data_IF_152857044646
#
_entry.id   IF_152857044646
#
_cell.length_a   1.000
_cell.length_b   1.000
_cell.length_c   1.000
_cell.angle_alpha   90.00
_cell.angle_beta   90.00
_cell.angle_gamma   90.00
#
_symmetry.space_group_name_H-M   'P 1'
#
loop_
_entity.id
_entity.type
_entity.pdbx_description
1 polymer ?
#
# COMPACT_ATOMS: atom_id res chain seq x y z
N UNK A 1 24.88 -1.25 8.58
CA UNK A 1 23.44 -1.18 7.66
C UNK A 1 22.80 -2.64 7.91
N UNK A 2 23.59 -3.81 8.02
CA UNK A 2 22.65 -4.83 8.10
C UNK A 2 21.82 -4.99 9.69
N UNK A 3 22.94 -4.66 10.71
CA UNK A 3 22.15 -4.11 11.92
C UNK A 3 20.96 -3.72 12.37
N UNK A 4 21.37 -2.26 11.22
CA UNK A 4 20.18 -1.57 11.57
C UNK A 4 18.62 -2.29 10.97
N UNK A 5 18.99 -2.88 9.99
CA UNK A 5 18.06 -3.95 8.65
C UNK A 5 17.35 -4.55 9.94
N UNK A 6 17.91 -5.67 10.30
CA UNK A 6 17.93 -6.21 11.46
C UNK A 6 16.91 -5.76 13.00
N UNK A 7 17.39 -4.86 13.67
CA UNK A 7 17.16 -4.47 14.58
C UNK A 7 15.39 -3.78 13.76
N UNK A 8 14.94 -3.12 12.89
CA UNK A 8 13.83 -2.63 12.24
C UNK A 8 13.11 -3.97 12.15
N UNK A 9 13.46 -5.15 11.55
CA UNK A 9 12.27 -6.38 11.20
C UNK A 9 11.80 -6.85 12.77
N UNK A 10 12.81 -6.95 13.93
CA UNK A 10 12.85 -7.04 14.80
C UNK A 10 11.37 -5.90 15.67
N UNK A 11 11.44 -5.22 15.72
CA UNK A 11 10.33 -3.93 16.41
C UNK A 11 9.21 -4.76 15.31
N UNK A 12 9.09 -4.73 13.58
CA UNK A 12 7.86 -4.77 13.37
C UNK A 12 7.61 -6.40 13.64
N UNK A 13 8.37 -7.08 13.60
CA UNK A 13 7.97 -8.67 14.35
C UNK A 13 7.10 -8.01 15.96
N UNK A 14 7.74 -7.63 16.65
CA UNK A 14 7.07 -7.32 17.77
C UNK A 14 6.19 -6.66 17.99
N UNK A 15 5.78 -5.63 16.96
CA UNK A 15 4.48 -4.59 17.22
C UNK A 15 3.26 -5.79 16.47
N UNK A 16 3.75 -6.29 15.29
CA UNK A 16 2.85 -7.46 14.66
C UNK A 16 2.18 -8.54 15.79
N UNK A 17 3.05 -8.87 16.71
CA UNK A 17 2.48 -9.95 17.52
C UNK A 17 1.11 -8.90 19.01
N UNK A 18 1.97 -7.71 19.01
CA UNK A 18 1.12 -6.95 20.13
C UNK A 18 -0.45 -6.51 19.14
N UNK A 19 -0.28 -6.18 18.29
CA UNK A 19 -1.49 -5.88 17.29
C UNK A 19 -2.69 -6.99 16.81
N UNK A 20 -1.96 -7.85 16.66
CA UNK A 20 -2.90 -8.80 16.97
C UNK A 20 -4.00 -9.55 17.83
N UNK A 21 -2.87 -9.48 19.20
CA UNK A 21 -3.80 -9.36 20.45
C UNK A 21 -4.79 -8.04 20.25
N UNK A 22 -4.44 -7.02 20.21
CA UNK A 22 -5.14 -5.58 20.43
C UNK A 22 -6.43 -5.76 19.44
N UNK A 23 -6.20 -6.24 18.53
CA UNK A 23 -7.33 -6.42 17.39
C UNK A 23 -8.19 -7.31 17.37
N UNK A 24 -7.49 -8.25 18.15
CA UNK A 24 -8.30 -9.77 18.00
C UNK A 24 -8.57 -10.27 16.56
N UNK A 25 -7.05 -9.86 15.78
CA UNK A 25 -7.08 -10.81 14.41
C UNK A 25 -6.23 -11.64 14.32
N UNK A 26 -6.73 -12.63 13.42
CA UNK A 26 -5.87 -13.59 12.97
C UNK A 26 -5.12 -13.80 12.01
N UNK A 27 -3.94 -13.85 11.55
CA UNK A 27 -3.30 -13.51 10.60
C UNK A 27 -2.63 -14.83 9.87
N UNK A 28 -2.94 -15.37 8.67
CA UNK A 28 -2.28 -16.31 8.33
C UNK A 28 -0.62 -16.58 7.95
N UNK A 29 0.10 -17.18 7.95
CA UNK A 29 1.40 -17.12 7.45
C UNK A 29 2.10 -16.05 6.65
N UNK A 30 1.47 -16.40 5.37
CA UNK A 30 1.33 -15.62 3.98
C UNK A 30 1.19 -13.99 4.19
N UNK A 31 0.09 -13.85 5.38
CA UNK A 31 -0.60 -12.27 5.46
C UNK A 31 0.33 -11.92 6.97
N UNK A 32 1.22 -12.90 7.45
CA UNK A 32 2.36 -11.68 8.55
C UNK A 32 3.53 -11.62 7.73
N UNK A 33 3.43 -12.47 6.60
CA UNK A 33 4.75 -12.26 5.62
C UNK A 33 4.87 -11.01 4.88
N UNK A 34 3.26 -10.64 4.14
CA UNK A 34 3.18 -9.78 3.65
C UNK A 34 3.50 -8.53 4.48
N UNK A 35 2.92 -8.27 5.76
CA UNK A 35 3.07 -7.21 6.58
C UNK A 35 4.26 -6.92 6.84
N UNK A 36 5.50 -7.88 7.46
CA UNK A 36 6.65 -7.74 7.86
C UNK A 36 7.65 -7.49 5.80
N UNK A 37 6.74 -8.06 5.28
CA UNK A 37 7.84 -7.52 4.01
C UNK A 37 7.42 -6.08 3.69
N UNK A 38 6.39 -5.52 3.50
CA UNK A 38 5.66 -4.45 3.30
C UNK A 38 6.41 -2.88 4.12
N UNK A 39 7.06 -3.55 5.28
CA UNK A 39 7.53 -1.98 6.11
C UNK A 39 8.65 -1.87 6.12
N UNK A 40 9.57 -2.54 6.08
CA UNK A 40 10.78 -2.10 5.56
C UNK A 40 10.97 -1.57 4.15
N UNK A 41 10.42 -2.08 2.97
CA UNK A 41 11.04 -1.48 1.56
C UNK A 41 10.18 -0.62 1.68
N UNK A 42 10.93 0.52 1.34
CA UNK A 42 10.25 1.85 0.41
C UNK A 42 8.93 1.69 -0.67
N UNK A 43 8.82 0.71 -1.51
CA UNK A 43 8.02 0.31 -2.41
C UNK A 43 8.01 -1.14 -2.11
N UNK A 44 6.20 -1.39 -1.89
CA UNK A 44 5.73 -3.15 -1.89
C UNK A 44 4.36 -3.05 -2.65
N UNK A 45 4.29 -4.16 -3.03
CA UNK A 45 3.31 -5.10 -3.86
C UNK A 45 2.28 -5.86 -3.27
N UNK A 46 1.25 -5.55 -2.80
CA UNK A 46 0.90 -6.55 -2.57
C UNK A 46 -1.03 -6.68 -3.50
N UNK A 47 -1.22 -8.08 -3.98
CA UNK A 47 -1.95 -8.57 -4.87
C UNK A 47 -2.57 -9.90 -4.01
N UNK A 48 -3.51 -9.75 -4.71
CA UNK A 48 -4.91 -10.99 -4.05
C UNK A 48 -6.15 -11.05 -5.07
N UNK A 49 -6.59 -11.93 -5.14
CA UNK A 49 -8.29 -12.19 -5.81
C UNK A 49 -8.78 -11.74 -4.38
N UNK A 50 -10.32 -11.69 -4.86
CA UNK A 50 -11.44 -11.33 -3.92
C UNK A 50 -11.10 -12.55 -2.92
N UNK A 51 -11.86 -11.39 -1.57
CA UNK A 51 -11.52 -12.71 -0.35
C UNK A 51 -10.08 -13.21 0.55
N UNK A 52 -8.79 -12.79 -0.37
CA UNK A 52 -8.00 -12.84 0.36
C UNK A 52 -7.47 -12.58 1.48
N UNK A 53 -8.56 -11.64 2.22
CA UNK A 53 -7.46 -11.10 3.41
C UNK A 53 -7.08 -9.82 3.20
N UNK A 54 -7.26 -9.28 2.38
CA UNK A 54 -6.06 -8.20 1.57
C UNK A 54 -6.68 -6.34 2.76
N UNK A 55 -8.00 -7.12 3.40
CA UNK A 55 -8.59 -5.97 4.13
C UNK A 55 -7.92 -5.66 5.06
N UNK A 56 -7.92 -7.44 5.92
CA UNK A 56 -6.79 -7.76 7.52
C UNK A 56 -5.22 -7.63 7.18
N UNK A 57 -4.78 -7.46 6.34
CA UNK A 57 -3.68 -6.95 6.44
C UNK A 57 -3.20 -5.52 6.24
N UNK A 58 -3.89 -4.84 5.51
CA UNK A 58 -4.21 -3.53 5.60
C UNK A 58 -4.08 -3.10 6.96
N UNK A 59 -5.37 -3.36 7.85
CA UNK A 59 -5.16 -2.83 8.82
C UNK A 59 -4.36 -3.23 10.06
N UNK A 60 -3.71 -4.53 9.82
CA UNK A 60 -2.39 -4.97 10.10
C UNK A 60 -1.34 -4.09 10.34
N UNK A 61 -1.03 -3.64 8.81
CA UNK A 61 -0.29 -2.40 8.33
C UNK A 61 -0.17 -1.36 9.15
N UNK A 62 -1.18 -0.83 9.18
CA UNK A 62 -1.34 0.31 9.45
C UNK A 62 -1.58 0.67 11.40
N UNK A 63 -1.96 -0.96 11.55
CA UNK A 63 -1.33 -0.74 13.24
C UNK A 63 -0.12 -0.57 13.66
N UNK A 64 0.51 -1.91 12.97
CA UNK A 64 1.54 -2.04 13.36
C UNK A 64 2.47 -0.54 12.43
N UNK A 65 2.44 -0.08 12.14
CA UNK A 65 3.27 0.74 11.24
C UNK A 65 2.94 2.20 12.14
N UNK A 66 1.92 2.87 12.59
CA UNK A 66 1.74 4.02 13.87
C UNK A 66 2.21 3.34 15.18
N UNK A 67 2.25 2.00 15.52
CA UNK A 67 3.33 1.62 16.67
C UNK A 67 4.27 1.60 16.55
N UNK A 68 5.01 1.70 15.55
CA UNK A 68 6.80 1.48 15.40
C UNK A 68 7.24 2.87 14.82
N UNK A 69 6.22 3.45 14.64
CA UNK A 69 6.64 5.33 13.79
C UNK A 69 5.30 6.12 14.55
N UNK A 70 5.01 6.10 15.84
CA UNK A 70 4.62 7.32 16.44
C UNK A 70 4.57 8.44 15.94
N UNK A 71 3.16 9.15 15.62
CA UNK A 71 2.88 10.15 14.97
C UNK A 71 3.29 10.30 13.05
N UNK A 72 3.38 9.23 12.98
CA UNK A 72 3.67 9.19 11.23
C UNK A 72 2.77 10.18 10.38
N UNK A 73 2.49 10.49 9.47
CA UNK A 73 1.65 10.72 8.12
C UNK A 73 1.61 9.66 7.05
N UNK A 74 0.21 9.01 7.04
CA UNK A 74 -0.19 8.13 6.42
C UNK A 74 -1.60 8.66 5.37
N UNK A 75 -1.38 8.22 4.14
CA UNK A 75 -2.16 8.77 3.23
C UNK A 75 -2.61 7.63 2.77
N UNK A 76 -4.09 7.14 2.60
CA UNK A 76 -4.66 6.53 2.23
C UNK A 76 -5.72 6.74 0.85
N UNK A 77 -5.20 6.28 -0.42
CA UNK A 77 -5.61 6.93 -1.48
C UNK A 77 -6.47 5.34 -2.70
N UNK A 78 -6.97 5.77 -3.33
CA UNK A 78 -7.46 4.89 -4.58
C UNK A 78 -8.06 5.96 -5.30
N UNK A 79 -8.31 5.22 -6.96
CA UNK A 79 -8.32 5.86 -8.00
C UNK A 79 -10.10 6.49 -8.16
N UNK A 80 -10.80 6.23 -7.18
CA UNK A 80 -12.31 6.63 -7.21
C UNK A 80 -12.57 6.69 -5.90
N UNK A 81 -13.77 7.59 -5.75
CA UNK A 81 -14.19 8.35 -4.42
C UNK A 81 -15.54 6.93 -3.64
N UNK A 82 -15.66 5.83 -4.56
CA UNK A 82 -16.41 4.91 -4.15
C UNK A 82 -15.31 4.23 -3.57
N UNK A 83 -14.26 3.87 -4.42
CA UNK A 83 -12.92 2.65 -4.02
C UNK A 83 -12.74 3.48 -2.61
N UNK A 84 -12.17 4.46 -2.26
CA UNK A 84 -11.71 5.58 -1.04
C UNK A 84 -12.55 4.96 0.12
N UNK A 85 -13.83 5.14 -0.20
CA UNK A 85 -14.23 5.27 1.05
C UNK A 85 -14.60 3.50 1.54
N UNK A 86 -14.90 2.98 0.58
CA UNK A 86 -14.76 1.31 1.00
C UNK A 86 -13.14 0.98 1.47
N UNK A 87 -12.26 2.00 1.22
CA UNK A 87 -10.88 1.79 1.58
C UNK A 87 -11.33 1.94 3.46
N UNK A 88 -11.65 3.62 3.28
CA UNK A 88 -11.75 3.94 4.69
C UNK A 88 -12.94 2.99 6.00
N UNK A 89 -13.73 2.95 5.23
CA UNK A 89 -14.97 1.78 6.06
C UNK A 89 -14.11 0.31 6.71
N UNK A 90 -13.23 -0.07 5.38
CA UNK A 90 -12.86 -1.13 5.92
C UNK A 90 -11.87 -1.04 6.54
N UNK A 91 -10.67 -0.21 6.70
CA UNK A 91 -9.84 -0.50 7.70
C UNK A 91 -9.99 0.23 8.91
N UNK A 92 -10.89 1.48 8.99
CA UNK A 92 -11.26 2.21 10.35
C UNK A 92 -10.40 3.21 10.37
N UNK A 93 -9.84 3.69 9.11
CA UNK A 93 -8.54 5.16 8.72
C UNK A 93 -10.13 5.97 7.89
N UNK A 94 -10.27 6.74 8.68
CA UNK A 94 -11.47 7.88 7.85
C UNK A 94 -11.30 8.62 6.95
N UNK A 95 -9.44 9.26 6.93
CA UNK A 95 -8.96 9.86 6.01
C UNK A 95 -8.21 8.99 4.64
N UNK A 96 -8.95 8.54 4.26
CA UNK A 96 -8.96 8.05 2.73
C UNK A 96 -9.78 9.03 1.50
N UNK A 97 -8.51 9.24 0.44
CA UNK A 97 -8.99 9.91 -0.79
C UNK A 97 -8.75 9.49 -1.90
N UNK A 98 -9.57 10.15 -2.82
CA UNK A 98 -9.38 9.83 -4.21
C UNK A 98 -7.35 10.34 -4.56
N UNK A 99 -7.11 9.63 -5.81
CA UNK A 99 -5.57 9.92 -6.11
C UNK A 99 -5.84 11.40 -6.42
N UNK A 100 -6.71 11.53 -6.83
CA UNK A 100 -7.02 13.02 -7.94
C UNK A 100 -6.70 13.95 -7.05
N UNK A 101 -7.81 13.83 -5.98
CA UNK A 101 -7.59 14.34 -4.59
C UNK A 101 -6.13 14.93 -3.73
N UNK A 102 -5.47 13.80 -3.64
CA UNK A 102 -4.48 13.43 -3.43
C UNK A 102 -3.35 14.07 -4.28
N UNK A 103 -3.19 13.96 -5.39
CA UNK A 103 -2.39 14.61 -5.99
C UNK A 103 -2.87 16.20 -6.62
N UNK A 104 -3.92 16.86 -5.81
CA UNK A 104 -4.71 18.24 -6.67
C UNK A 104 -4.78 18.08 -7.69
N UNK A 105 -5.43 17.00 -8.58
CA UNK A 105 -5.80 17.66 -9.87
C UNK A 105 -6.89 18.15 -10.32
N UNK A 106 -6.69 19.18 -11.31
CA UNK A 106 -7.89 20.05 -11.62
C UNK A 106 -7.80 21.02 -10.99
N UNK A 107 -6.59 21.47 -9.65
CA UNK A 107 -6.62 22.67 -9.14
C UNK A 107 -5.33 23.69 -9.86
N UNK A 108 -5.41 24.59 -9.36
CA UNK A 108 -4.70 25.90 -9.59
C UNK A 108 -3.52 25.01 -9.54
N UNK A 109 -2.72 24.19 -8.74
CA UNK A 109 -1.56 23.73 -8.68
C UNK A 109 -1.16 23.01 -9.84
N UNK A 110 -2.46 22.47 -10.09
CA UNK A 110 -1.90 21.08 -11.41
C UNK A 110 -1.49 22.16 -12.71
N UNK A 111 -1.84 23.45 -13.02
CA UNK A 111 -1.24 24.21 -13.49
C UNK A 111 -0.21 24.54 -13.54
N UNK A 112 0.68 24.44 -12.45
CA UNK A 112 2.01 25.20 -12.05
C UNK A 112 2.73 23.70 -13.14
N UNK A 113 4.17 24.45 -13.47
CA UNK A 113 5.32 23.66 -13.69
C UNK A 113 5.49 22.23 -12.86
N UNK A 114 5.79 21.09 -13.24
CA UNK A 114 5.88 19.87 -12.50
C UNK A 114 6.74 20.16 -11.47
N UNK A 115 8.21 20.93 -11.87
CA UNK A 115 8.98 20.85 -10.73
C UNK A 115 8.72 22.25 -9.61
N UNK A 116 7.29 22.86 -9.60
CA UNK A 116 6.83 23.52 -8.56
C UNK A 116 5.30 23.25 -7.87
N UNK A 117 4.88 21.62 -8.02
CA UNK A 117 4.04 21.08 -7.43
C UNK A 117 4.41 20.73 -6.44
N UNK A 118 3.74 20.69 -5.84
CA UNK A 118 3.93 20.42 -4.02
C UNK A 118 4.11 18.79 -3.80
N UNK A 119 4.76 18.12 -3.69
CA UNK A 119 4.77 16.43 -2.75
C UNK A 119 3.79 16.11 -2.31
N UNK A 120 3.23 14.80 -2.04
CA UNK A 120 2.64 14.27 -1.13
C UNK A 120 3.36 14.62 0.67
N UNK A 121 2.80 14.70 1.45
CA UNK A 121 3.13 15.23 2.66
C UNK A 121 3.13 14.07 3.48
N UNK A 122 3.41 12.67 3.24
CA UNK A 122 3.58 11.78 3.78
C UNK A 122 4.59 10.72 4.39
N UNK A 123 4.37 10.00 5.18
CA UNK A 123 5.75 9.31 5.41
C UNK A 123 5.10 7.74 4.54
N UNK A 124 4.15 7.52 4.76
CA UNK A 124 3.28 6.03 4.16
C UNK A 124 2.18 6.75 3.50
N UNK A 125 2.19 6.18 1.97
CA UNK A 125 1.23 6.49 0.76
C UNK A 125 0.77 4.61 0.91
N UNK A 126 -0.79 4.33 0.87
CA UNK A 126 -1.41 3.22 0.49
C UNK A 126 -2.31 2.97 -0.65
N UNK A 127 -1.81 2.70 -1.63
CA UNK A 127 -2.96 3.08 -3.01
C UNK A 127 -3.56 1.60 -3.31
N UNK A 128 -5.05 1.83 -2.78
CA UNK A 128 -5.75 0.73 -3.01
C UNK A 128 -6.21 0.33 -4.59
N UNK A 129 -6.84 -0.47 -5.06
CA UNK A 129 -7.31 -0.23 -6.67
C UNK A 129 -6.55 -0.36 -7.84
N UNK A 130 -5.01 -0.90 -7.64
CA UNK A 130 -4.16 -0.30 -8.60
C UNK A 130 -4.46 -0.41 -10.08
N UNK A 131 -5.34 -1.12 -10.41
CA UNK A 131 -5.81 -2.19 -11.79
C UNK A 131 -6.33 -1.15 -12.54
N UNK A 132 -7.14 0.11 -11.58
CA UNK A 132 -7.99 1.24 -11.85
C UNK A 132 -6.98 2.46 -12.53
N UNK A 133 -5.65 2.23 -11.94
CA UNK A 133 -4.73 3.19 -12.16
C UNK A 133 -4.43 3.22 -13.82
N UNK A 134 -4.41 4.07 -14.61
CA UNK A 134 -4.00 4.50 -15.90
C UNK A 134 -2.34 5.03 -15.94
N UNK A 135 -1.69 4.40 -16.86
CA UNK A 135 0.10 5.60 -17.38
C UNK A 135 0.00 7.08 -16.61
N UNK A 136 -0.89 7.68 -17.08
CA UNK A 136 -0.70 9.09 -16.45
C UNK A 136 -1.12 9.32 -15.27
N UNK A 137 -2.21 8.78 -14.57
CA UNK A 137 -2.33 8.88 -13.26
C UNK A 137 -1.15 8.12 -12.24
N UNK A 138 -0.68 7.30 -12.59
CA UNK A 138 0.63 6.63 -12.20
C UNK A 138 1.85 7.68 -12.30
N UNK A 139 1.94 8.07 -13.28
CA UNK A 139 3.37 8.80 -13.47
C UNK A 139 3.16 10.27 -12.21
N UNK A 140 1.88 10.72 -12.43
CA UNK A 140 1.84 12.07 -11.74
C UNK A 140 1.96 11.70 -10.56
N UNK A 141 1.42 10.28 -9.25
CA UNK A 141 1.51 9.82 -8.52
C UNK A 141 3.34 9.65 -7.87
N UNK A 142 3.54 8.94 -8.79
CA UNK A 142 5.03 8.59 -8.53
C UNK A 142 6.11 9.78 -8.73
N UNK A 143 5.59 10.59 -9.27
CA UNK A 143 6.92 12.62 -9.53
C UNK A 143 6.37 13.17 -8.62
N UNK A 144 5.61 12.69 -7.30
CA UNK A 144 4.85 13.75 -6.46
C UNK A 144 5.75 12.92 -5.06
N UNK A 145 5.92 11.43 -4.86
CA UNK A 145 6.30 10.74 -3.91
C UNK A 145 7.91 11.31 -3.47
N UNK A 146 7.99 11.88 -2.16
CA UNK A 146 9.36 12.70 -1.42
C UNK A 146 9.81 11.44 -1.41
N UNK A 147 11.24 11.23 -1.26
CA UNK A 147 12.15 10.40 -0.72
C UNK A 147 12.25 9.96 0.27
N UNK A 148 12.31 8.76 0.54
CA UNK A 148 12.12 8.28 2.21
C UNK A 148 10.68 8.16 2.22
N UNK A 149 9.44 8.75 1.08
CA UNK A 149 8.12 7.96 1.64
C UNK A 149 8.04 6.93 1.37
N UNK A 150 7.01 5.64 2.62
CA UNK A 150 7.00 4.35 2.06
C UNK A 150 5.70 4.64 1.64
N UNK A 151 5.95 3.36 -0.01
CA UNK A 151 4.58 3.28 -0.54
C UNK A 151 4.24 1.63 -0.70
N UNK A 152 2.93 1.44 -0.50
CA UNK A 152 2.35 -0.18 -0.94
C UNK A 152 1.18 0.55 -1.85
N UNK A 153 1.15 -0.65 -2.44
CA UNK A 153 0.60 -0.64 -3.75
C UNK A 153 -0.26 -1.63 -3.60
N UNK A 154 -1.66 -2.11 -3.77
CA UNK A 154 -2.60 -3.02 -3.73
C UNK A 154 -3.84 -3.34 -4.70
N UNK A 155 -4.08 -4.14 -5.03
CA UNK A 155 -4.47 -4.36 -6.33
C UNK A 155 -4.86 -5.84 -6.38
N UNK A 156 -5.85 -6.71 -7.57
CA UNK A 156 -6.23 -7.89 -8.01
C UNK A 156 -5.21 -8.07 -8.46
N UNK A 157 -4.33 -9.59 -9.05
CA UNK A 157 -3.38 -10.33 -9.40
C UNK A 157 -3.79 -10.59 -10.72
N UNK A 158 -4.66 -10.43 -11.34
CA UNK A 158 -5.67 -10.90 -12.17
C UNK A 158 -6.00 -9.79 -13.08
N UNK A 159 -5.68 -8.56 -12.36
CA UNK A 159 -5.46 -7.37 -13.05
C UNK A 159 -4.62 -6.70 -13.27
N UNK A 160 -3.70 -7.03 -12.61
CA UNK A 160 -2.30 -6.03 -13.05
C UNK A 160 -1.64 -5.95 -13.97
N UNK A 161 -0.98 -7.56 -14.43
CA UNK A 161 -0.99 -8.19 -15.83
C UNK A 161 -1.33 -7.28 -17.69
N UNK A 162 -2.66 -7.01 -17.09
CA UNK A 162 -3.67 -6.81 -18.52
C UNK A 162 -3.80 -5.31 -19.06
N UNK A 163 -3.47 -4.37 -18.20
CA UNK A 163 -3.39 -2.88 -18.43
C UNK A 163 -1.76 -2.73 -19.30
N UNK A 164 -2.10 -3.22 -20.62
CA UNK A 164 -1.94 -3.04 -21.46
C UNK A 164 -0.37 -2.71 -21.66
N UNK A 165 0.72 -2.58 -23.15
CA UNK A 165 2.01 -2.24 -22.97
C UNK A 165 2.55 -1.17 -22.15
N UNK A 166 1.73 -0.97 -20.96
CA UNK A 166 2.41 0.11 -19.46
C UNK A 166 2.79 -0.95 -18.36
N UNK A 167 3.40 -1.73 -18.60
CA UNK A 167 4.11 -2.17 -17.15
C UNK A 167 4.34 -1.46 -16.39
N UNK A 168 4.25 -0.18 -15.80
CA UNK A 168 4.06 0.90 -14.76
C UNK A 168 4.95 0.35 -13.85
N UNK A 169 4.30 -0.62 -13.26
CA UNK A 169 5.05 -1.64 -12.00
C UNK A 169 5.81 -2.87 -12.66
N UNK A 170 5.93 -2.93 -13.57
CA UNK A 170 6.81 -4.18 -13.99
C UNK A 170 8.35 -3.50 -14.65
N UNK A 171 8.67 -2.65 -14.70
CA UNK A 171 10.50 -2.00 -14.56
C UNK A 171 10.74 -1.67 -12.89
N UNK A 172 10.06 -1.01 -12.27
CA UNK A 172 10.83 -1.77 -11.10
C UNK A 172 10.62 -2.64 -9.86
N UNK A 173 9.85 -3.52 -10.63
CA UNK A 173 9.95 -4.81 -10.17
C UNK A 173 11.39 -5.85 -10.82
N UNK A 174 11.43 -5.55 -12.28
CA UNK A 174 12.26 -5.89 -12.53
C UNK A 174 13.69 -5.12 -12.55
N UNK A 175 14.02 -4.57 -11.56
CA UNK A 175 15.09 -3.79 -10.86
C UNK A 175 15.17 -4.02 -10.08
N UNK A 176 14.75 -4.89 -9.34
CA UNK A 176 14.67 -5.37 -8.06
C UNK A 176 14.39 -4.57 -6.54
N UNK A 177 13.76 -2.99 -7.20
CA UNK A 177 13.85 -2.06 -6.21
C UNK A 177 12.67 -2.36 -5.22
N UNK A 178 11.78 -3.65 -5.55
CA UNK A 178 10.08 -3.54 -5.20
C UNK A 178 10.02 -4.88 -4.98
N UNK A 179 9.64 -5.11 -3.84
CA UNK A 179 9.35 -6.17 -2.60
C UNK A 179 7.90 -6.39 -3.43
N UNK A 180 7.56 -7.49 -4.04
CA UNK A 180 6.19 -8.13 -4.08
C UNK A 180 5.74 -9.32 -3.56
N UNK A 181 4.38 -8.76 -2.92
CA UNK A 181 3.99 -10.27 -1.69
C UNK A 181 2.79 -10.47 -2.72
N UNK A 182 2.39 -11.76 -2.61
CA UNK A 182 1.07 -12.12 -3.68
C UNK A 182 0.01 -13.04 -2.38
N UNK A 183 -0.77 -12.36 -1.80
CA UNK A 183 -1.81 -12.83 -1.34
C UNK A 183 -2.75 -13.97 -2.24
N UNK A 184 -2.41 -15.16 -2.00
CA UNK A 184 -3.06 -16.36 -3.11
C UNK A 184 -4.64 -16.50 -1.80
N UNK A 185 -5.79 -16.61 -2.30
CA UNK A 185 -7.10 -16.84 -1.92
C UNK A 185 -6.60 -18.60 -1.69
N UNK A 186 -6.50 -18.70 -0.42
CA UNK A 186 -7.06 -20.39 0.23
C UNK A 186 -8.59 -20.73 -0.46
N UNK A 187 -8.55 -21.29 -1.35
CA UNK A 187 -9.42 -22.19 -1.44
C UNK A 187 -9.90 -23.19 -0.92
N UNK A 188 -10.65 -22.45 0.34
CA UNK A 188 -11.16 -23.52 1.77
C UNK A 188 -11.41 -24.91 0.89
N UNK A 189 -10.77 -25.61 1.54
CA UNK A 189 -11.20 -27.15 1.01
C UNK A 189 -13.05 -27.39 1.87
N UNK A 190 -13.67 -27.52 1.05
CA UNK A 190 -14.98 -27.58 2.49
C UNK A 190 -14.78 -28.90 2.04
N UNK A 191 -14.48 -29.02 3.12
CA UNK A 191 -14.49 -30.63 3.81
C UNK A 191 -16.40 -30.56 3.69
N UNK A 192 -16.60 -31.45 3.22
CA UNK A 192 -17.88 -32.10 3.00
C UNK A 192 -18.13 -33.24 4.66
#
# INVERSE_FOLDING_TARGET
EILVEQAEKTRIHSALRSVKKQLGITLSEREELAVEAALPHNLSIITGGPGTGKTTVLKAILAVYQKVYPGANILLAAPTGRASRRMAESTGYLDARTLHSALRLGTEEDALPENQRSNIEADLVIVDETSMVDQWLAKQFFSRISPGTKVILVGDADQLPSVGAGNVFQSPIESGVMAVTVLEQNCGEGEG
#
